data_IF_655207287042
#
_entry.id   IF_655207287042
#
_cell.length_a   1.000
_cell.length_b   1.000
_cell.length_c   1.000
_cell.angle_alpha   90.00
_cell.angle_beta   90.00
_cell.angle_gamma   90.00
#
_symmetry.space_group_name_H-M   'P 1'
#
loop_
_entity.id
_entity.type
_entity.pdbx_description
1 polymer ?
#
# COMPACT_ATOMS: atom_id res chain seq x y z
N UNK A 1 -1.00 2.49 -9.33
CA UNK A 1 -1.99 3.80 -8.75
C UNK A 1 -2.15 4.94 -9.13
N UNK A 2 -1.36 5.99 -9.92
CA UNK A 2 -1.03 7.20 -10.87
C UNK A 2 -2.80 7.04 -11.63
N UNK A 3 -2.93 6.00 -12.54
CA UNK A 3 -3.74 5.88 -13.62
C UNK A 3 -5.51 5.93 -12.96
N UNK A 4 -5.42 5.55 -12.17
CA UNK A 4 -7.22 5.07 -11.67
C UNK A 4 -6.95 6.10 -10.53
N UNK A 5 -6.02 6.60 -9.90
CA UNK A 5 -6.56 8.37 -8.93
C UNK A 5 -6.90 9.69 -10.08
N UNK A 6 -6.19 9.02 -11.83
CA UNK A 6 -6.59 9.95 -12.55
C UNK A 6 -8.24 9.39 -13.04
N UNK A 7 -8.17 8.37 -12.98
CA UNK A 7 -9.32 8.15 -14.21
C UNK A 7 -10.94 8.09 -13.19
N UNK A 8 -10.46 7.94 -11.51
CA UNK A 8 -11.76 8.16 -10.87
C UNK A 8 -12.82 9.33 -11.02
N UNK A 9 -12.06 10.31 -11.46
CA UNK A 9 -12.69 11.48 -11.65
C UNK A 9 -13.75 11.43 -12.34
N UNK A 10 -13.14 10.43 -14.21
CA UNK A 10 -14.34 10.49 -14.73
C UNK A 10 -15.57 9.53 -14.51
N UNK A 11 -15.09 8.43 -13.67
CA UNK A 11 -16.09 7.51 -13.55
C UNK A 11 -17.07 7.92 -12.63
N UNK A 12 -16.77 9.20 -11.45
CA UNK A 12 -17.81 9.78 -10.64
C UNK A 12 -18.74 11.04 -11.19
N UNK A 13 -17.93 11.17 -12.48
CA UNK A 13 -18.79 12.21 -13.34
C UNK A 13 -20.04 11.48 -14.42
N UNK A 14 -19.51 10.03 -14.66
CA UNK A 14 -20.41 8.78 -15.54
C UNK A 14 -21.28 8.48 -14.70
N UNK A 15 -21.03 8.51 -13.40
CA UNK A 15 -21.73 7.53 -12.26
C UNK A 15 -21.55 6.24 -12.45
N UNK A 16 -20.70 5.43 -13.27
CA UNK A 16 -20.44 4.34 -13.83
C UNK A 16 -19.71 3.89 -12.52
N UNK A 17 -20.08 2.43 -11.91
CA UNK A 17 -19.32 1.33 -11.28
C UNK A 17 -17.98 0.96 -11.86
N UNK A 18 -16.83 1.41 -11.32
CA UNK A 18 -15.35 1.12 -11.97
C UNK A 18 -14.53 0.04 -10.42
N UNK A 19 -14.27 -1.44 -10.80
CA UNK A 19 -13.47 -2.26 -9.98
C UNK A 19 -11.98 -1.74 -10.19
N UNK A 20 -11.26 -1.71 -8.83
CA UNK A 20 -9.58 -1.79 -8.93
C UNK A 20 -9.24 -2.39 -8.08
N UNK A 21 -8.33 -3.48 -8.62
CA UNK A 21 -7.03 -3.93 -8.13
C UNK A 21 -5.88 -2.71 -7.57
N UNK A 22 -5.94 -1.91 -7.53
CA UNK A 22 -5.06 -0.45 -7.19
C UNK A 22 -4.88 -0.82 -5.59
N UNK A 23 -3.58 -0.74 -5.32
CA UNK A 23 -3.96 -1.26 -3.57
C UNK A 23 -3.49 0.06 -3.04
N UNK A 24 -3.47 1.40 -3.73
CA UNK A 24 -2.75 2.99 -2.99
C UNK A 24 -4.25 3.14 -2.04
N UNK A 25 -4.01 3.47 -0.80
CA UNK A 25 -4.97 3.88 0.17
C UNK A 25 -6.12 5.29 -0.21
N UNK A 26 -5.32 5.81 -1.24
CA UNK A 26 -5.70 7.05 -1.39
C UNK A 26 -7.16 7.41 -2.64
N UNK A 27 -6.85 5.70 -3.09
CA UNK A 27 -8.12 5.25 -4.46
C UNK A 27 -9.43 5.34 -3.55
N UNK A 28 -9.55 5.27 -2.27
CA UNK A 28 -10.98 4.54 -2.18
C UNK A 28 -11.12 6.21 -1.03
N UNK A 29 -10.05 6.04 -0.03
CA UNK A 29 -10.16 7.59 0.89
C UNK A 29 -11.03 8.57 0.03
N UNK A 30 -10.68 8.72 -1.14
CA UNK A 30 -11.34 10.15 -1.81
C UNK A 30 -12.66 9.91 -1.49
N UNK A 31 -14.18 8.96 -1.35
CA UNK A 31 -15.01 8.69 -1.14
C UNK A 31 -15.63 9.09 -2.31
N UNK A 32 -14.80 7.95 -3.42
CA UNK A 32 -15.85 8.16 -4.95
C UNK A 32 -16.98 6.81 -4.67
N UNK A 33 -18.07 7.56 -4.71
CA UNK A 33 -19.30 6.28 -4.37
C UNK A 33 -19.32 4.92 -5.38
N UNK A 34 -18.44 5.13 -6.48
CA UNK A 34 -18.54 4.24 -7.61
C UNK A 34 -17.26 3.55 -8.26
N UNK A 35 -16.53 3.67 -6.91
CA UNK A 35 -15.06 3.04 -7.08
C UNK A 35 -14.56 1.75 -5.92
N UNK A 36 -14.79 0.80 -6.22
CA UNK A 36 -14.47 -0.35 -5.56
C UNK A 36 -13.74 -1.12 -5.45
N UNK A 37 -12.74 -1.28 -4.50
CA UNK A 37 -11.50 -2.36 -4.71
C UNK A 37 -11.76 -3.64 -4.20
N UNK A 38 -11.32 -4.39 -4.88
CA UNK A 38 -11.01 -5.64 -4.86
C UNK A 38 -9.54 -6.58 -4.33
N UNK A 39 -8.78 -5.20 -3.26
CA UNK A 39 -7.25 -6.24 -3.29
C UNK A 39 -7.15 -5.44 -1.74
N UNK A 40 -5.98 -5.59 -1.25
CA UNK A 40 -5.36 -5.09 0.00
C UNK A 40 -5.28 -3.88 -0.16
N UNK A 41 -5.11 -2.84 1.38
CA UNK A 41 -4.28 -1.54 0.97
C UNK A 41 -2.88 -1.92 1.48
N UNK A 42 -1.72 -0.98 1.35
CA UNK A 42 -0.68 -1.66 2.11
C UNK A 42 -0.48 -1.45 3.68
N UNK A 43 -1.69 -0.30 4.62
CA UNK A 43 -1.29 -0.90 6.06
C UNK A 43 -2.79 -2.14 6.38
N UNK A 44 -2.65 -3.37 5.41
CA UNK A 44 -2.76 -4.37 5.47
C UNK A 44 -2.22 -5.43 5.41
N UNK A 45 -1.51 -4.95 4.18
CA UNK A 45 0.00 -6.08 3.68
C UNK A 45 0.93 -6.13 4.42
N UNK A 46 1.47 -4.64 4.44
CA UNK A 46 2.34 -4.61 5.14
C UNK A 46 3.05 -5.06 6.06
N UNK A 47 2.24 -5.25 7.27
CA UNK A 47 2.33 -6.21 8.41
C UNK A 47 1.80 -7.24 8.57
N UNK A 48 1.54 -7.95 7.51
CA UNK A 48 1.59 -9.42 7.06
C UNK A 48 3.31 -9.99 6.74
N UNK A 49 3.53 -8.96 5.68
CA UNK A 49 4.89 -9.05 5.31
C UNK A 49 6.22 -8.83 6.48
N UNK A 50 5.79 -7.78 7.50
CA UNK A 50 6.71 -8.15 8.39
C UNK A 50 6.99 -9.24 8.91
N UNK A 51 5.57 -9.46 9.79
CA UNK A 51 5.31 -10.80 10.50
C UNK A 51 6.25 -12.07 9.67
N UNK A 52 5.74 -12.29 8.15
CA UNK A 52 6.54 -12.84 7.31
C UNK A 52 7.74 -12.96 7.79
N UNK A 53 8.71 -12.11 7.19
CA UNK A 53 9.95 -11.86 7.63
C UNK A 53 10.63 -12.04 8.75
N UNK A 54 10.03 -11.77 10.29
CA UNK A 54 10.17 -12.22 11.69
C UNK A 54 10.22 -14.00 11.88
N UNK A 55 9.41 -14.21 11.23
CA UNK A 55 8.76 -15.58 11.80
C UNK A 55 9.06 -16.76 10.63
N UNK A 56 9.02 -16.73 9.62
CA UNK A 56 9.54 -17.31 8.67
C UNK A 56 10.72 -16.81 7.82
N UNK A 57 11.16 -16.17 7.34
CA UNK A 57 13.13 -15.82 7.06
C UNK A 57 14.13 -15.10 8.21
N UNK A 58 13.20 -15.40 9.25
CA UNK A 58 14.25 -14.94 10.67
C UNK A 58 15.11 -13.73 10.26
N UNK A 59 14.80 -12.57 9.60
CA UNK A 59 15.47 -12.08 9.53
C UNK A 59 15.80 -10.70 10.59
N UNK A 60 16.66 -10.31 10.78
CA UNK A 60 16.92 -9.11 12.13
C UNK A 60 17.04 -7.68 11.62
N UNK A 61 17.37 -7.65 10.20
CA UNK A 61 17.46 -6.42 9.18
C UNK A 61 17.63 -6.33 7.85
N UNK A 62 16.58 -5.18 7.01
CA UNK A 62 16.64 -4.91 5.62
C UNK A 62 16.39 -3.86 5.50
N UNK A 63 16.76 -3.81 4.10
CA UNK A 63 16.56 -2.78 3.48
C UNK A 63 15.25 -2.31 2.46
N UNK A 64 15.24 -1.22 2.35
CA UNK A 64 13.50 -0.93 1.43
C UNK A 64 13.90 0.00 0.83
N UNK A 65 13.52 -0.65 -0.81
CA UNK A 65 13.71 -0.11 -2.03
C UNK A 65 12.17 0.02 -2.31
N UNK A 66 11.72 1.80 -2.64
CA UNK A 66 10.37 1.80 -2.90
C UNK A 66 10.42 2.56 -4.37
N UNK A 67 9.06 2.42 -4.92
CA UNK A 67 8.62 3.37 -5.86
C UNK A 67 7.97 4.87 -5.66
N UNK A 68 8.62 5.65 -6.39
CA UNK A 68 8.50 6.82 -6.05
C UNK A 68 6.86 7.60 -6.16
N UNK A 69 5.74 6.58 -5.65
CA UNK A 69 4.44 7.22 -6.34
C UNK A 69 3.65 6.65 -4.91
N UNK A 70 2.52 6.98 -4.83
CA UNK A 70 1.60 6.76 -3.76
C UNK A 70 0.99 5.41 -3.10
N UNK A 71 1.44 3.92 -3.83
CA UNK A 71 1.54 2.93 -3.45
C UNK A 71 3.07 3.07 -2.79
N UNK A 72 3.94 3.14 -3.43
CA UNK A 72 5.40 2.74 -2.90
C UNK A 72 5.56 3.89 -1.90
N UNK A 73 4.93 4.96 -1.61
CA UNK A 73 5.41 5.71 -0.03
C UNK A 73 4.46 4.89 0.68
N UNK A 74 3.53 4.88 0.70
CA UNK A 74 2.37 4.46 1.68
C UNK A 74 2.79 3.18 1.82
N UNK A 75 3.33 2.56 1.15
CA UNK A 75 3.66 0.90 1.63
C UNK A 75 5.20 0.79 2.46
N UNK A 76 6.07 1.60 1.78
CA UNK A 76 7.24 1.77 2.76
C UNK A 76 6.60 2.75 4.20
N UNK A 77 5.94 3.73 4.34
CA UNK A 77 5.34 4.11 5.32
C UNK A 77 4.83 2.72 6.46
N UNK A 78 3.97 2.39 6.24
CA UNK A 78 3.70 0.97 6.47
C UNK A 78 4.52 -0.39 7.00
N UNK A 79 4.94 -0.43 5.98
CA UNK A 79 6.70 -1.31 6.30
C UNK A 79 7.40 -0.77 7.29
N UNK A 80 7.80 0.16 7.52
CA UNK A 80 8.84 0.69 8.51
C UNK A 80 7.73 0.84 9.92
N UNK A 81 6.69 1.17 9.81
CA UNK A 81 5.88 1.14 10.93
C UNK A 81 5.96 -0.48 11.19
N UNK A 82 5.61 -1.26 10.40
CA UNK A 82 5.44 -2.93 10.79
C UNK A 82 6.36 -3.24 11.10
N UNK A 83 7.89 -3.10 10.59
CA UNK A 83 8.88 -3.89 10.74
C UNK A 83 9.34 -3.32 12.24
N UNK A 84 9.39 -2.33 12.60
CA UNK A 84 9.30 -1.87 13.96
C UNK A 84 8.82 -2.62 15.11
N UNK A 85 7.53 -2.94 15.17
CA UNK A 85 7.01 -3.53 16.32
C UNK A 85 6.93 -5.12 15.90
N UNK A 86 7.96 -5.32 15.06
CA UNK A 86 8.70 -7.20 15.33
C UNK A 86 10.18 -6.50 15.26
N UNK A 87 10.62 -5.96 16.02
CA UNK A 87 11.96 -5.37 16.06
C UNK A 87 13.17 -5.43 15.26
N UNK A 88 12.80 -5.62 13.69
CA UNK A 88 13.58 -5.80 12.65
C UNK A 88 13.92 -4.49 12.42
N UNK A 89 15.53 -4.39 12.08
CA UNK A 89 16.37 -2.80 11.99
C UNK A 89 16.28 -2.87 10.47
N UNK A 90 15.73 -1.80 10.32
CA UNK A 90 15.84 -1.02 8.94
C UNK A 90 17.35 -0.29 8.72
N UNK A 91 17.88 -1.11 7.66
CA UNK A 91 19.87 -0.61 7.61
C UNK A 91 19.87 0.57 6.07
N UNK A 92 18.59 0.24 5.31
CA UNK A 92 18.67 1.45 4.43
C UNK A 92 17.61 1.76 3.54
N UNK A 93 16.52 2.88 3.16
CA UNK A 93 16.03 3.42 3.10
C UNK A 93 15.99 4.24 1.52
N UNK A 94 15.82 3.72 0.41
CA UNK A 94 16.17 4.16 -0.52
C UNK A 94 14.88 4.51 -1.85
#
# INVERSE_FOLDING_TARGET
>A
SGSMIVSMGETRRAEITNFTGGEAAVITQQGNPYVFRTSFTQSTSMPKLARYIKDQLKAKSIAIAFTNNDFGKGGRDEMVKALATQDIKVVADI
#
